data_IF_439318656968
#
_entry.id   IF_439318656968
#
_cell.length_a   1.000
_cell.length_b   1.000
_cell.length_c   1.000
_cell.angle_alpha   90.00
_cell.angle_beta   90.00
_cell.angle_gamma   90.00
#
_symmetry.space_group_name_H-M   'P 1'
#
loop_
_entity.id
_entity.type
_entity.pdbx_description
1 polymer ?
#
# COMPACT_ATOMS: atom_id res chain seq x y z
N UNK A 1 -1.96 -33.79 58.57
CA UNK A 1 -2.46 -32.58 57.98
C UNK A 1 -4.24 -33.32 57.11
N UNK A 2 -4.96 -32.66 56.92
CA UNK A 2 -6.31 -32.94 56.92
C UNK A 2 -6.68 -32.47 55.36
N UNK A 3 -6.95 -33.25 54.14
CA UNK A 3 -6.96 -32.74 52.89
C UNK A 3 -7.49 -31.71 52.51
N UNK A 4 -8.43 -31.17 53.42
CA UNK A 4 -9.26 -29.58 53.58
C UNK A 4 -8.29 -28.49 54.00
N UNK A 5 -7.10 -28.47 54.65
CA UNK A 5 -5.71 -27.39 55.20
C UNK A 5 -4.85 -27.70 54.10
N UNK A 6 -4.42 -28.76 52.81
CA UNK A 6 -3.75 -29.10 52.03
C UNK A 6 -4.51 -28.29 50.74
N UNK A 7 -5.39 -28.20 50.29
CA UNK A 7 -6.22 -27.32 49.77
C UNK A 7 -6.25 -26.28 49.55
N UNK A 8 -6.90 -25.84 50.71
CA UNK A 8 -6.64 -24.01 51.35
C UNK A 8 -4.92 -23.61 50.88
N UNK A 9 -3.97 -24.25 52.00
CA UNK A 9 -2.87 -23.58 51.38
C UNK A 9 -2.23 -24.07 49.62
N UNK A 10 -2.89 -24.55 48.76
CA UNK A 10 -2.72 -24.60 47.21
C UNK A 10 -3.25 -23.27 46.79
N UNK A 11 -3.99 -23.38 46.92
CA UNK A 11 -4.98 -22.00 46.81
C UNK A 11 -4.40 -20.75 47.34
N UNK A 12 -4.36 -21.08 48.74
CA UNK A 12 -3.34 -19.30 48.69
C UNK A 12 -2.32 -19.34 48.03
N UNK A 13 -1.23 -20.15 47.88
CA UNK A 13 -0.07 -20.11 46.88
C UNK A 13 -0.45 -19.51 45.64
N UNK A 14 -1.06 -20.18 44.69
CA UNK A 14 -1.81 -19.93 43.42
C UNK A 14 -2.23 -18.42 43.34
N UNK A 15 -3.15 -18.19 44.33
CA UNK A 15 -3.50 -16.94 44.34
C UNK A 15 -1.96 -15.64 45.08
N UNK A 16 -1.09 -15.77 45.50
CA UNK A 16 0.22 -15.24 45.85
C UNK A 16 0.80 -14.82 44.44
N UNK A 17 1.35 -16.69 43.73
CA UNK A 17 2.03 -16.75 42.67
C UNK A 17 1.32 -15.70 41.33
N UNK A 18 -0.15 -15.69 41.36
CA UNK A 18 -0.94 -14.70 40.17
C UNK A 18 -0.12 -13.77 40.61
N UNK A 19 -0.49 -12.98 42.26
CA UNK A 19 0.06 -11.36 42.24
C UNK A 19 1.34 -11.01 42.17
N UNK A 20 1.79 -12.09 42.16
CA UNK A 20 3.97 -11.75 41.95
C UNK A 20 4.07 -11.61 40.47
N UNK A 21 3.40 -12.52 39.63
CA UNK A 21 3.14 -12.31 38.11
C UNK A 21 2.36 -11.36 37.71
N UNK A 22 1.87 -10.64 38.45
CA UNK A 22 1.20 -9.36 38.74
C UNK A 22 1.54 -8.30 38.34
N UNK A 23 2.63 -8.26 39.74
CA UNK A 23 3.32 -7.27 40.31
C UNK A 23 4.45 -7.23 39.07
N UNK A 24 4.77 -8.13 38.68
CA UNK A 24 6.24 -8.28 37.43
C UNK A 24 6.03 -7.84 36.06
N UNK A 25 4.95 -7.94 35.47
CA UNK A 25 3.95 -7.90 34.30
C UNK A 25 3.60 -6.20 34.66
N UNK A 26 2.62 -5.63 35.26
CA UNK A 26 2.12 -4.57 34.79
C UNK A 26 3.22 -3.26 35.05
N UNK A 27 4.50 -3.16 36.02
CA UNK A 27 5.36 -2.17 35.45
C UNK A 27 6.21 -1.89 34.04
N UNK A 28 5.86 -3.26 33.68
CA UNK A 28 6.69 -3.39 32.33
C UNK A 28 5.75 -2.65 31.17
N UNK A 29 4.33 -2.39 31.54
CA UNK A 29 3.63 -2.08 31.08
C UNK A 29 3.04 -0.44 30.94
N UNK A 30 2.95 -0.16 32.15
CA UNK A 30 2.79 1.20 32.38
C UNK A 30 3.68 2.34 32.29
N UNK A 31 4.86 1.85 31.96
CA UNK A 31 6.07 3.25 31.17
C UNK A 31 6.04 3.25 29.83
N UNK A 32 5.52 1.98 29.13
CA UNK A 32 5.05 2.41 27.33
C UNK A 32 4.20 3.02 27.04
N UNK A 33 3.25 2.25 27.98
CA UNK A 33 1.80 3.56 27.56
C UNK A 33 1.99 5.21 27.84
N UNK A 34 2.82 5.38 29.34
CA UNK A 34 3.08 6.84 29.76
C UNK A 34 4.05 7.58 28.07
N UNK A 35 4.49 6.64 28.13
CA UNK A 35 5.59 7.32 26.61
C UNK A 35 5.03 7.31 25.35
N UNK A 36 3.98 6.45 25.09
CA UNK A 36 2.73 6.57 23.87
C UNK A 36 1.98 7.88 23.95
N UNK A 37 1.66 8.06 25.19
CA UNK A 37 0.56 9.21 25.19
C UNK A 37 1.62 10.48 25.46
N UNK A 38 3.05 10.53 26.10
CA UNK A 38 4.00 11.93 26.24
C UNK A 38 4.38 12.18 24.88
N UNK A 39 4.59 11.29 23.71
CA UNK A 39 4.71 11.45 22.99
C UNK A 39 4.02 12.04 21.53
N UNK A 40 2.52 11.15 22.01
CA UNK A 40 1.26 11.94 21.69
C UNK A 40 1.07 13.24 21.58
N UNK A 41 1.48 14.06 22.95
CA UNK A 41 1.51 15.12 23.60
C UNK A 41 2.34 16.06 23.57
N UNK A 42 3.43 15.60 22.91
CA UNK A 42 4.64 16.41 22.74
C UNK A 42 4.67 16.64 21.39
N UNK A 43 4.00 16.29 20.69
CA UNK A 43 3.89 15.91 19.08
C UNK A 43 2.83 16.80 18.83
N UNK A 44 1.41 16.62 19.74
CA UNK A 44 0.68 17.70 19.18
C UNK A 44 0.95 19.12 19.76
N UNK A 45 1.32 19.65 20.71
CA UNK A 45 2.11 20.68 21.16
C UNK A 45 3.16 21.05 20.01
N UNK A 46 3.83 20.06 19.18
CA UNK A 46 4.60 20.79 18.20
C UNK A 46 3.95 21.35 17.27
N UNK A 47 2.78 20.28 16.54
CA UNK A 47 2.14 20.88 15.13
C UNK A 47 1.17 22.02 15.47
N UNK A 48 1.16 22.71 17.25
CA UNK A 48 0.39 23.91 17.39
C UNK A 48 1.05 25.06 17.46
N UNK A 49 2.81 24.64 17.66
CA UNK A 49 3.74 25.40 17.60
C UNK A 49 3.62 26.33 16.47
N UNK A 50 3.11 25.56 15.52
CA UNK A 50 3.38 25.54 13.83
C UNK A 50 2.19 25.99 12.96
N UNK A 51 1.59 26.52 14.34
CA UNK A 51 0.04 26.96 13.58
C UNK A 51 -0.78 25.51 13.15
N UNK A 52 -0.53 24.67 13.11
CA UNK A 52 -1.17 23.38 12.84
C UNK A 52 -2.12 22.86 13.41
N UNK A 53 -3.53 22.29 13.24
CA UNK A 53 -4.11 21.60 14.06
C UNK A 53 -4.04 20.12 13.67
N UNK A 54 -3.72 18.90 14.57
CA UNK A 54 -3.45 17.77 14.02
C UNK A 54 -4.73 16.84 14.95
N UNK A 55 -5.06 15.72 14.13
CA UNK A 55 -6.74 15.27 14.67
C UNK A 55 -5.33 13.81 15.47
N UNK A 56 -5.48 13.41 16.30
CA UNK A 56 -4.35 12.47 16.63
C UNK A 56 -5.88 11.11 16.25
N UNK A 57 -6.56 11.08 16.45
CA UNK A 57 -7.85 10.49 16.22
C UNK A 57 -7.70 9.47 14.89
N UNK A 58 -7.45 10.37 14.02
CA UNK A 58 -7.41 10.18 12.42
C UNK A 58 -6.01 9.64 11.60
N UNK A 59 -5.46 9.75 12.65
CA UNK A 59 -4.04 9.24 12.51
C UNK A 59 -4.01 7.33 12.29
N UNK A 60 -2.92 6.78 11.63
CA UNK A 60 -2.98 5.05 11.41
C UNK A 60 -2.49 4.70 12.64
N UNK A 61 -3.50 3.89 13.24
CA UNK A 61 -2.85 2.99 14.21
C UNK A 61 -1.26 2.29 13.94
N UNK A 62 -0.55 2.56 14.87
CA UNK A 62 0.65 1.63 14.05
C UNK A 62 0.46 -0.07 13.89
N UNK A 63 0.21 0.03 13.03
CA UNK A 63 0.76 -1.47 12.43
C UNK A 63 2.18 -2.07 12.40
N UNK A 64 2.67 -3.23 12.69
CA UNK A 64 3.51 -4.11 12.16
C UNK A 64 3.61 -4.49 11.05
N UNK A 65 4.17 -2.88 9.79
CA UNK A 65 4.09 -3.58 8.31
C UNK A 65 5.05 -4.36 8.11
N UNK A 66 4.86 -5.33 7.33
CA UNK A 66 5.86 -6.67 6.99
C UNK A 66 6.40 -5.91 5.70
N UNK A 67 7.42 -5.84 5.88
CA UNK A 67 8.06 -5.65 4.11
C UNK A 67 8.03 -6.86 3.56
N UNK A 68 7.10 -6.32 2.07
CA UNK A 68 7.04 -6.83 1.02
C UNK A 68 7.90 -6.78 -0.32
N UNK A 69 8.33 -8.02 -0.92
CA UNK A 69 9.60 -8.28 -1.39
C UNK A 69 8.39 -8.87 -3.24
N UNK A 70 8.11 -7.90 -4.04
CA UNK A 70 7.86 -8.73 -5.45
C UNK A 70 8.69 -9.46 -6.49
N UNK A 71 8.66 -10.15 -6.66
CA UNK A 71 9.26 -10.71 -7.97
C UNK A 71 8.67 -10.80 -8.78
N UNK A 72 8.96 -10.07 -10.11
CA UNK A 72 8.33 -10.60 -11.66
C UNK A 72 7.95 -12.15 -11.48
N UNK A 73 6.92 -11.99 -11.90
CA UNK A 73 6.50 -13.59 -12.17
C UNK A 73 5.90 -13.77 -13.56
N UNK A 74 6.22 -14.48 -14.80
CA UNK A 74 5.75 -14.53 -16.49
C UNK A 74 4.78 -15.10 -16.40
N UNK A 75 4.05 -16.06 -15.69
CA UNK A 75 3.01 -16.52 -15.64
C UNK A 75 1.18 -15.75 -14.98
N UNK A 76 2.04 -14.90 -14.24
CA UNK A 76 1.21 -13.46 -13.72
C UNK A 76 0.54 -12.37 -14.90
N UNK A 77 2.02 -12.22 -15.61
CA UNK A 77 1.87 -11.36 -16.82
C UNK A 77 1.21 -11.75 -17.87
N UNK A 78 1.19 -13.25 -18.06
CA UNK A 78 0.62 -13.77 -19.09
C UNK A 78 -0.95 -13.53 -18.74
N UNK A 79 -1.18 -14.04 -17.95
CA UNK A 79 -2.45 -14.02 -16.95
C UNK A 79 -3.29 -12.90 -17.35
N UNK A 80 -2.38 -11.39 -16.88
CA UNK A 80 -2.81 -10.36 -17.20
C UNK A 80 -3.10 -10.27 -18.67
N UNK A 81 -1.90 -10.33 -19.51
CA UNK A 81 -2.10 -10.21 -20.79
C UNK A 81 -3.27 -10.45 -21.39
N UNK A 82 -3.69 -11.64 -21.06
CA UNK A 82 -4.88 -12.74 -21.38
C UNK A 82 -6.18 -11.77 -20.75
N UNK A 83 -5.95 -11.15 -19.60
CA UNK A 83 -7.20 -10.99 -19.31
C UNK A 83 -7.78 -9.66 -20.00
N UNK A 84 -6.48 -8.69 -20.46
CA UNK A 84 -6.87 -7.74 -21.24
C UNK A 84 -6.91 -7.79 -22.52
N UNK A 85 -6.16 -8.80 -23.48
CA UNK A 85 -5.94 -9.04 -24.90
C UNK A 85 -6.70 -9.98 -25.54
N UNK A 86 -7.02 -11.23 -24.51
CA UNK A 86 -8.04 -11.92 -25.07
C UNK A 86 -7.25 -13.18 -25.00
N UNK A 87 -8.04 -14.42 -25.46
CA UNK A 87 -6.94 -16.09 -24.93
C UNK A 87 -5.82 -15.98 -25.98
N UNK A 88 -5.94 -15.29 -27.27
CA UNK A 88 -5.30 -15.81 -28.60
C UNK A 88 -3.92 -14.54 -28.54
N UNK A 89 -3.28 -14.76 -27.44
CA UNK A 89 -1.83 -13.64 -27.13
C UNK A 89 -0.59 -14.30 -27.87
N UNK A 90 0.29 -13.70 -28.77
CA UNK A 90 1.32 -14.15 -29.07
C UNK A 90 2.47 -13.34 -28.12
N UNK A 91 3.25 -14.19 -27.35
CA UNK A 91 4.42 -13.99 -26.21
C UNK A 91 5.67 -13.94 -27.32
N UNK A 92 6.41 -12.33 -27.45
CA UNK A 92 7.40 -12.18 -27.19
C UNK A 92 8.06 -11.89 -26.28
N UNK A 93 9.23 -12.73 -25.57
CA UNK A 93 10.62 -12.39 -24.60
C UNK A 93 11.62 -11.61 -25.62
N UNK A 94 12.33 -10.51 -25.05
CA UNK A 94 13.16 -9.68 -25.40
C UNK A 94 14.11 -9.71 -24.00
N UNK A 95 15.13 -10.52 -23.95
CA UNK A 95 15.82 -10.42 -22.74
C UNK A 95 16.67 -9.16 -23.01
N UNK A 96 17.57 -8.61 -24.06
CA UNK A 96 18.13 -7.51 -24.11
C UNK A 96 17.48 -6.35 -23.66
N UNK A 97 15.94 -6.51 -23.96
CA UNK A 97 15.08 -4.73 -23.63
C UNK A 97 14.84 -4.99 -22.22
N UNK A 98 14.73 -6.25 -21.42
CA UNK A 98 14.04 -6.13 -20.06
C UNK A 98 13.04 -6.27 -20.17
N UNK A 99 11.95 -6.32 -21.02
CA UNK A 99 10.54 -6.65 -20.80
C UNK A 99 9.37 -8.04 -22.16
N UNK A 100 8.25 -8.25 -21.40
CA UNK A 100 7.84 -9.16 -22.58
C UNK A 100 7.12 -8.23 -23.15
N UNK A 101 6.66 -9.13 -24.51
CA UNK A 101 5.20 -8.02 -25.50
C UNK A 101 4.77 -9.14 -25.27
N UNK A 102 3.17 -8.55 -25.34
CA UNK A 102 2.20 -9.49 -25.83
C UNK A 102 1.51 -9.01 -26.43
N UNK A 103 1.25 -9.74 -28.01
CA UNK A 103 -0.06 -9.26 -29.03
C UNK A 103 -0.73 -9.46 -29.66
N UNK A 104 -1.96 -9.27 -29.28
CA UNK A 104 -3.52 -9.97 -30.13
C UNK A 104 -3.94 -9.06 -31.11
N UNK A 105 -5.13 -9.36 -31.62
CA UNK A 105 -5.83 -8.08 -32.77
C UNK A 105 -6.63 -6.77 -32.11
N UNK A 106 -6.28 -7.43 -30.51
CA UNK A 106 -6.79 -6.13 -29.57
C UNK A 106 -5.59 -5.28 -29.10
N UNK A 107 -4.52 -5.53 -29.57
CA UNK A 107 -3.51 -4.39 -29.18
C UNK A 107 -2.24 -5.35 -28.66
N UNK A 108 -1.28 -4.69 -28.23
CA UNK A 108 -0.12 -4.72 -27.59
C UNK A 108 0.24 -4.23 -26.64
N UNK A 109 0.36 -5.19 -25.59
CA UNK A 109 1.48 -4.78 -24.05
C UNK A 109 2.45 -4.89 -23.55
N UNK A 110 3.05 -4.49 -22.95
CA UNK A 110 4.65 -4.35 -22.81
C UNK A 110 4.68 -4.35 -21.21
N UNK A 111 5.27 -5.96 -20.45
CA UNK A 111 5.57 -5.59 -19.30
C UNK A 111 7.12 -5.19 -18.78
N UNK A 112 7.91 -4.47 -18.38
CA UNK A 112 9.33 -4.24 -17.89
C UNK A 112 9.20 -5.24 -16.20
N UNK A 113 10.50 -5.81 -16.67
CA UNK A 113 11.03 -5.95 -15.22
C UNK A 113 10.90 -5.28 -14.15
N UNK A 114 10.94 -3.60 -14.10
CA UNK A 114 10.70 -2.69 -13.00
C UNK A 114 9.36 -2.75 -12.86
N UNK A 115 8.81 -3.24 -13.74
CA UNK A 115 6.84 -3.18 -13.18
C UNK A 115 6.19 -1.78 -14.04
N UNK A 116 7.08 -1.27 -14.87
CA UNK A 116 6.81 -0.29 -16.04
C UNK A 116 5.65 -1.16 -17.15
N UNK A 117 4.63 -0.84 -17.40
CA UNK A 117 3.98 -1.44 -18.33
C UNK A 117 3.21 -0.23 -19.00
N UNK A 118 3.06 -0.64 -20.85
CA UNK A 118 2.58 0.20 -21.90
C UNK A 118 1.44 -0.83 -22.57
N UNK A 119 0.56 -0.65 -22.74
CA UNK A 119 -0.39 -0.96 -23.80
C UNK A 119 -1.19 -0.33 -24.99
N UNK A 120 -0.76 -0.18 -26.34
CA UNK A 120 -1.86 0.43 -27.02
C UNK A 120 -2.94 -0.20 -27.54
N UNK A 121 -4.17 0.24 -27.43
CA UNK A 121 -5.48 -0.81 -27.46
C UNK A 121 -6.31 -0.46 -28.43
N UNK A 122 -6.99 -1.54 -29.25
CA UNK A 122 -8.05 -1.39 -30.08
C UNK A 122 -9.45 -2.02 -30.23
N UNK A 123 -10.50 -2.09 -30.69
CA UNK A 123 -11.66 -3.18 -30.82
C UNK A 123 -12.08 -3.04 -29.40
N UNK A 124 -11.72 -1.90 -28.78
CA UNK A 124 -12.42 -2.37 -26.89
C UNK A 124 -14.33 -1.93 -27.43
N UNK A 125 -15.28 -2.02 -27.20
CA UNK A 125 -16.30 -1.68 -26.69
C UNK A 125 -16.45 -0.22 -26.31
N UNK A 126 -17.08 0.74 -26.20
CA UNK A 126 -17.41 2.15 -25.62
C UNK A 126 -18.24 1.24 -24.03
N UNK A 127 -17.61 1.81 -23.31
CA UNK A 127 -18.52 1.87 -21.92
C UNK A 127 -19.55 2.79 -21.70
N UNK A 128 -20.10 2.78 -20.54
CA UNK A 128 -20.84 4.40 -19.48
C UNK A 128 -20.46 4.28 -19.18
N UNK A 129 -19.46 3.91 -18.32
CA UNK A 129 -18.39 3.94 -16.56
C UNK A 129 -16.86 3.29 -17.10
N UNK A 130 -16.20 4.59 -17.32
CA UNK A 130 -14.69 4.20 -17.33
C UNK A 130 -14.18 3.48 -16.12
N UNK A 131 -14.46 4.31 -14.84
CA UNK A 131 -14.48 3.75 -13.60
C UNK A 131 -14.60 2.14 -13.46
N UNK A 132 -15.61 2.03 -13.42
CA UNK A 132 -16.22 0.53 -13.52
C UNK A 132 -16.06 -0.76 -13.89
N UNK A 133 -15.61 0.01 -15.26
CA UNK A 133 -14.98 -1.14 -16.46
C UNK A 133 -13.73 -0.81 -16.13
N UNK A 134 -12.80 -0.05 -15.74
CA UNK A 134 -11.08 -0.21 -15.19
C UNK A 134 -11.02 -1.26 -13.75
N UNK A 135 -11.61 -0.69 -12.71
CA UNK A 135 -11.97 -1.86 -12.04
C UNK A 135 -12.35 -3.03 -12.05
N UNK A 136 -12.76 -3.86 -12.80
CA UNK A 136 -13.34 -5.02 -13.32
C UNK A 136 -11.95 -5.62 -14.14
N UNK A 137 -11.59 -4.46 -14.72
CA UNK A 137 -9.99 -5.34 -15.86
C UNK A 137 -9.44 -5.61 -15.00
N UNK A 138 -9.10 -4.64 -14.13
CA UNK A 138 -7.92 -4.99 -13.14
C UNK A 138 -7.90 -5.81 -11.97
N UNK A 139 -9.23 -5.93 -11.71
CA UNK A 139 -9.41 -7.28 -11.10
C UNK A 139 -8.96 -8.61 -11.97
N UNK A 140 -9.49 -8.78 -12.96
CA UNK A 140 -9.17 -9.70 -14.02
C UNK A 140 -7.86 -10.21 -13.86
N UNK A 141 -6.96 -9.19 -14.29
CA UNK A 141 -5.76 -8.86 -13.99
C UNK A 141 -4.89 -9.55 -13.20
N UNK A 142 -5.90 -9.72 -11.94
CA UNK A 142 -4.73 -9.79 -10.68
C UNK A 142 -4.46 -8.89 -9.75
N UNK A 143 -4.73 -7.61 -9.95
CA UNK A 143 -4.85 -6.86 -9.25
C UNK A 143 -5.50 -6.53 -8.46
N UNK A 144 -4.75 -5.85 -7.05
CA UNK A 144 -6.01 -5.36 -5.91
C UNK A 144 -5.36 -3.95 -5.89
N UNK A 145 -6.58 -3.22 -6.02
CA UNK A 145 -7.20 -2.05 -6.16
C UNK A 145 -7.78 -1.05 -5.15
N UNK A 146 -6.54 -0.40 -4.66
CA UNK A 146 -7.40 0.60 -3.27
C UNK A 146 -8.22 1.74 -3.68
N UNK A 147 -7.84 2.76 -4.80
CA UNK A 147 -8.42 4.01 -5.32
C UNK A 147 -8.32 3.85 -6.52
N UNK A 148 -9.15 4.53 -6.99
CA UNK A 148 -9.42 5.17 -8.47
C UNK A 148 -10.30 6.69 -8.58
N UNK A 149 -9.21 7.56 -9.34
CA UNK A 149 -9.70 8.34 -9.19
C UNK A 149 -9.97 8.59 -11.32
N UNK A 150 -11.51 9.73 -11.44
CA UNK A 150 -11.21 9.71 -12.91
C UNK A 150 -10.93 11.43 -13.18
N UNK A 151 -10.25 11.06 -14.65
CA UNK A 151 -10.26 12.92 -14.82
C UNK A 151 -10.46 13.06 -16.32
N UNK A 152 -11.35 14.10 -16.71
CA UNK A 152 -11.49 14.41 -18.25
C UNK A 152 -10.48 15.04 -18.45
N UNK A 153 -9.91 14.33 -19.72
CA UNK A 153 -8.23 15.38 -20.49
C UNK A 153 -8.75 16.01 -21.73
N UNK A 154 -9.79 15.90 -22.24
CA UNK A 154 -10.05 16.31 -23.52
C UNK A 154 -11.31 16.08 -24.11
N UNK A 155 -11.86 16.49 -24.86
CA UNK A 155 -13.57 16.62 -25.19
C UNK A 155 -13.66 14.84 -25.94
N UNK A 156 -14.36 13.87 -24.66
CA UNK A 156 -14.54 12.54 -24.87
C UNK A 156 -13.57 11.55 -24.50
N UNK A 157 -12.65 11.99 -24.19
CA UNK A 157 -11.00 11.75 -23.10
C UNK A 157 -11.68 11.40 -21.71
N UNK A 158 -10.78 10.51 -21.65
CA UNK A 158 -11.17 10.12 -19.77
C UNK A 158 -10.04 9.49 -19.73
N UNK A 159 -9.29 9.98 -18.58
CA UNK A 159 -8.29 8.85 -17.55
C UNK A 159 -8.69 8.73 -16.75
N UNK A 160 -8.24 7.22 -16.21
CA UNK A 160 -8.64 6.69 -14.93
C UNK A 160 -7.20 6.02 -14.29
N UNK A 161 -7.36 6.85 -13.19
CA UNK A 161 -5.66 6.59 -12.56
C UNK A 161 -6.22 5.56 -11.51
N UNK A 162 -6.14 4.27 -11.51
CA UNK A 162 -5.80 3.34 -10.05
C UNK A 162 -4.62 3.25 -9.24
N UNK A 163 -4.57 3.52 -7.94
CA UNK A 163 -3.52 2.85 -7.30
C UNK A 163 -3.70 1.22 -6.97
N UNK A 164 -2.63 0.38 -7.33
CA UNK A 164 -2.67 -0.92 -6.79
C UNK A 164 -2.24 -0.62 -4.72
N UNK A 165 -2.37 -1.99 -4.50
CA UNK A 165 -2.36 -2.07 -2.82
C UNK A 165 -2.49 -3.66 -2.74
N UNK A 166 -1.60 -3.67 -1.55
CA UNK A 166 -1.48 -5.30 -0.79
C UNK A 166 -1.85 -5.47 0.52
N UNK A 167 -3.00 -6.34 0.29
CA UNK A 167 -4.03 -6.71 1.80
C UNK A 167 -4.60 -5.02 2.18
N UNK A 168 -4.47 -4.29 1.41
CA UNK A 168 -5.48 -3.15 1.34
C UNK A 168 -4.79 -2.10 1.28
N UNK A 169 -3.32 -2.09 2.14
CA UNK A 169 -2.08 -0.81 1.62
C UNK A 169 -1.89 -0.45 0.53
N UNK A 170 -2.03 0.66 0.09
CA UNK A 170 -1.57 1.55 -0.70
C UNK A 170 -0.04 1.00 -1.39
N UNK A 171 0.22 0.63 -2.45
CA UNK A 171 1.56 1.03 -3.03
C UNK A 171 1.61 2.36 -3.76
N UNK A 172 2.41 2.92 -3.20
CA UNK A 172 2.59 4.37 -3.70
C UNK A 172 3.62 4.62 -5.43
N UNK A 173 3.99 3.68 -5.52
CA UNK A 173 4.93 3.63 -6.90
C UNK A 173 4.27 3.29 -7.85
N UNK A 174 3.23 2.24 -7.47
CA UNK A 174 1.94 1.56 -8.40
C UNK A 174 0.86 2.02 -8.74
N UNK A 175 0.93 2.82 -9.68
CA UNK A 175 -0.40 3.57 -10.14
C UNK A 175 -0.16 3.72 -11.40
N UNK A 176 -1.51 3.22 -12.05
CA UNK A 176 -2.06 2.60 -13.36
C UNK A 176 -2.87 3.91 -14.40
N UNK A 177 -2.74 4.04 -15.06
CA UNK A 177 -3.34 4.47 -16.14
C UNK A 177 -4.03 4.53 -17.17
N UNK A 178 -5.44 4.38 -17.26
CA UNK A 178 -6.27 3.91 -18.45
C UNK A 178 -6.54 5.21 -18.99
N UNK A 179 -6.97 5.18 -20.73
CA UNK A 179 -7.34 6.26 -21.05
C UNK A 179 -8.44 5.73 -22.33
N UNK A 180 -9.49 6.17 -22.01
CA UNK A 180 -10.69 5.79 -22.72
C UNK A 180 -11.01 7.14 -23.72
N UNK A 181 -11.28 6.96 -25.08
CA UNK A 181 -11.48 7.72 -26.38
C UNK A 181 -13.21 7.47 -27.00
N UNK A 182 -13.76 7.96 -26.92
CA UNK A 182 -15.32 7.90 -27.06
C UNK A 182 -16.17 6.71 -26.53
N UNK A 183 -15.23 6.71 -25.09
CA UNK A 183 -16.10 5.71 -24.23
C UNK A 183 -15.13 4.49 -24.62
N UNK A 184 -14.30 4.02 -25.67
CA UNK A 184 -13.33 3.07 -25.85
C UNK A 184 -12.45 2.74 -24.90
N UNK A 185 -11.27 1.93 -24.31
CA UNK A 185 -10.44 1.92 -23.74
C UNK A 185 -9.51 1.58 -25.11
N UNK A 186 -8.03 2.93 -24.98
CA UNK A 186 -7.19 3.06 -26.10
C UNK A 186 -6.07 2.43 -25.77
N UNK A 187 -5.61 2.94 -24.33
CA UNK A 187 -4.38 3.18 -23.33
C UNK A 187 -4.03 2.70 -22.17
N UNK A 188 -3.14 1.67 -22.03
CA UNK A 188 -2.55 1.29 -20.38
C UNK A 188 -1.89 1.31 -20.32
N UNK A 189 -1.02 2.62 -19.38
CA UNK A 189 -0.01 2.79 -18.96
C UNK A 189 0.08 3.10 -17.32
N UNK A 190 1.70 3.16 -17.11
CA UNK A 190 2.00 3.06 -15.53
C UNK A 190 2.81 2.12 -15.12
N UNK A 191 2.87 2.15 -13.56
CA UNK A 191 3.41 0.79 -13.32
C UNK A 191 2.59 0.08 -11.96
N UNK A 192 2.94 -1.21 -12.50
CA UNK A 192 2.33 -2.48 -11.49
C UNK A 192 3.00 -3.50 -11.47
N UNK A 193 3.01 -3.83 -10.09
CA UNK A 193 3.71 -5.19 -9.76
C UNK A 193 2.95 -6.57 -9.43
N UNK A 194 3.14 -7.13 -11.00
CA UNK A 194 2.74 -8.56 -11.22
C UNK A 194 3.29 -9.90 -10.97
N UNK A 195 3.08 -10.32 -9.52
CA UNK A 195 4.30 -11.53 -8.98
C UNK A 195 4.05 -12.05 -7.56
N UNK A 196 4.54 -12.96 -6.85
CA UNK A 196 4.52 -13.61 -5.82
C UNK A 196 4.45 -12.27 -5.05
N UNK A 197 4.48 -12.17 -3.76
CA UNK A 197 4.67 -11.58 -2.61
C UNK A 197 4.89 -11.93 -2.02
N UNK A 198 6.33 -12.36 -1.78
CA UNK A 198 7.40 -12.60 -0.34
C UNK A 198 7.13 -11.38 0.65
N UNK A 199 7.15 -12.07 2.08
CA UNK A 199 7.28 -11.63 3.14
C UNK A 199 8.35 -11.85 3.61
N UNK A 200 9.44 -11.37 3.32
CA UNK A 200 10.69 -11.41 4.33
C UNK A 200 10.44 -10.83 6.20
N UNK A 201 11.72 -11.40 7.16
CA UNK A 201 10.91 -11.18 8.74
C UNK A 201 10.23 -9.56 8.68
N UNK A 202 9.67 -9.01 9.90
CA UNK A 202 9.17 -8.41 9.85
C UNK A 202 10.00 -6.80 10.30
N UNK A 203 10.24 -5.94 9.55
CA UNK A 203 10.91 -5.02 10.02
C UNK A 203 9.71 -3.77 10.61
N UNK A 204 9.70 -3.30 11.55
CA UNK A 204 9.80 -2.37 12.49
C UNK A 204 9.26 -0.96 11.40
N UNK A 205 8.39 -0.48 10.70
CA UNK A 205 7.95 0.46 10.25
C UNK A 205 8.21 1.62 11.18
N UNK A 206 8.57 2.56 10.56
CA UNK A 206 8.69 4.25 11.23
C UNK A 206 7.59 4.69 12.14
N UNK A 207 7.30 4.81 12.92
CA UNK A 207 6.27 5.02 13.81
C UNK A 207 5.62 6.59 13.18
N UNK A 208 4.32 6.43 12.80
CA UNK A 208 3.56 7.61 12.78
C UNK A 208 4.37 9.40 13.31
N UNK A 209 4.53 9.21 14.34
CA UNK A 209 4.81 10.15 14.65
C UNK A 209 5.90 10.62 14.71
N UNK A 210 7.25 9.45 13.94
CA UNK A 210 8.53 9.86 13.42
C UNK A 210 8.60 10.11 11.78
N UNK A 211 7.41 9.93 11.05
CA UNK A 211 6.76 10.61 10.15
C UNK A 211 6.32 12.07 9.92
N UNK A 212 5.31 12.19 11.16
CA UNK A 212 4.86 13.67 11.25
C UNK A 212 5.92 14.65 11.30
N UNK A 213 7.02 14.21 12.39
CA UNK A 213 8.14 14.85 12.47
C UNK A 213 8.70 15.19 11.39
N UNK A 214 9.14 14.16 10.32
CA UNK A 214 9.93 14.33 9.34
C UNK A 214 9.30 15.56 8.31
N UNK A 215 8.05 15.47 8.36
CA UNK A 215 6.89 16.23 7.68
C UNK A 215 7.27 17.73 7.71
N UNK A 216 7.17 17.66 9.43
CA UNK A 216 7.26 18.93 9.60
C UNK A 216 8.83 19.72 9.47
N UNK A 217 9.94 18.97 8.97
CA UNK A 217 11.06 19.33 8.98
C UNK A 217 11.14 19.65 7.67
N UNK A 218 10.26 19.16 6.75
CA UNK A 218 10.51 18.99 5.23
C UNK A 218 9.41 20.36 4.67
N UNK A 219 8.81 21.32 5.33
CA UNK A 219 7.45 21.68 4.62
C UNK A 219 7.97 22.81 4.21
N UNK A 220 9.41 23.23 4.10
CA UNK A 220 9.31 24.52 3.22
C UNK A 220 9.96 23.82 1.74
N UNK A 221 10.20 22.47 2.19
CA UNK A 221 11.08 22.42 0.95
C UNK A 221 9.60 21.40 0.01
N UNK A 222 8.29 21.32 0.64
CA UNK A 222 7.95 20.70 0.03
C UNK A 222 6.62 21.45 -0.54
N UNK A 223 6.81 22.76 -0.08
CA UNK A 223 5.57 24.00 -0.91
C UNK A 223 4.35 24.05 -0.22
N UNK A 224 4.56 23.65 1.42
CA UNK A 224 3.33 23.37 1.97
C UNK A 224 2.55 24.84 2.06
N UNK A 225 1.23 24.53 2.24
CA UNK A 225 0.32 25.49 2.18
C UNK A 225 -0.75 25.46 3.75
N UNK A 226 -0.76 26.47 3.94
CA UNK A 226 -1.33 26.35 5.54
C UNK A 226 -3.00 26.36 5.73
N UNK A 227 -3.67 26.72 4.52
CA UNK A 227 -4.87 26.20 4.78
C UNK A 227 -5.48 25.20 3.85
N UNK A 228 -4.71 24.04 3.65
CA UNK A 228 -5.19 23.24 2.97
C UNK A 228 -5.26 21.80 4.45
N UNK A 229 -5.78 20.82 3.90
CA UNK A 229 -6.46 19.54 4.98
C UNK A 229 -5.26 18.47 4.14
N UNK A 230 -4.76 17.82 5.24
CA UNK A 230 -3.55 17.01 4.96
C UNK A 230 -4.17 15.21 5.63
N UNK A 231 -4.28 14.48 5.01
CA UNK A 231 -5.00 13.12 5.00
C UNK A 231 -2.97 12.90 5.69
N UNK A 232 -3.53 11.78 6.30
CA UNK A 232 -1.54 10.90 6.51
C UNK A 232 -2.27 9.44 6.39
N UNK A 233 -1.97 8.44 5.23
CA UNK A 233 -2.09 7.40 5.25
C UNK A 233 -0.95 6.75 5.61
N UNK A 234 -0.91 5.32 5.31
CA UNK A 234 -0.35 4.19 5.53
C UNK A 234 0.11 4.13 3.63
N UNK A 235 1.41 3.93 3.59
CA UNK A 235 1.62 2.80 2.21
C UNK A 235 2.69 2.04 1.92
N UNK A 236 3.16 1.55 1.06
CA UNK A 236 4.47 0.93 1.15
C UNK A 236 4.62 1.85 -0.05
N UNK A 237 6.04 1.96 0.10
CA UNK A 237 7.39 2.86 -0.79
C UNK A 237 8.46 1.91 -1.43
N UNK A 238 8.64 2.69 -2.37
CA UNK A 238 10.08 1.71 -3.02
C UNK A 238 10.73 2.01 -2.09
N UNK A 239 11.57 1.01 -1.59
CA UNK A 239 12.91 0.98 -0.82
C UNK A 239 14.28 1.21 -1.54
N UNK A 240 14.34 2.47 -1.61
CA UNK A 240 15.49 2.57 -2.59
C UNK A 240 16.96 2.08 -2.38
N UNK A 241 17.27 0.78 -3.13
CA UNK A 241 19.05 0.81 -3.05
C UNK A 241 19.34 1.74 -3.45
N UNK A 242 20.09 2.85 -2.05
CA UNK A 242 21.33 3.41 -2.15
C UNK A 242 22.41 2.85 -2.76
N UNK A 243 22.56 2.85 -3.73
CA UNK A 243 23.74 2.29 -4.23
C UNK A 243 25.10 3.62 -4.10
N UNK A 244 25.70 3.23 -2.95
CA UNK A 244 26.67 4.31 -2.79
C UNK A 244 27.70 4.30 -3.78
N UNK A 245 27.39 5.15 -5.31
CA UNK A 245 28.62 5.59 -5.88
C UNK A 245 29.78 5.79 -5.14
#
# INVERSE_FOLDING_TARGET
MSVSKMKTVSILFLVLMNLFLLMLVVPNFMPRYQQTQQAQTQLQTLFERYQLSLDLSALPKSQSITSVSVSYDSDAALTAAKALLGDTVLVEEDPALYYNSYTSSSGTLRFYRSGLCDAALTGFDAVSDPAEHAQKLLTRMGLEICAITTQETGTGTVAVTATQSIGGIPLDPAQIQLVYTGGCLTQLSGTLYLGTLSRPSSQTCLDCGEGLIAFLGSRDVLGWVADQVYTVEQCYTHAGTASAA
#
